data_IF_846729828615
#
_entry.id   IF_846729828615
#
_cell.length_a   1.000
_cell.length_b   1.000
_cell.length_c   1.000
_cell.angle_alpha   90.00
_cell.angle_beta   90.00
_cell.angle_gamma   90.00
#
_symmetry.space_group_name_H-M   'P 1'
#
loop_
_entity.id
_entity.type
_entity.pdbx_description
1 polymer ?
#
# COMPACT_ATOMS: atom_id res chain seq x y z
N UNK A 1 -9.02 -5.94 -20.49
CA UNK A 1 -8.47 -5.97 -19.24
C UNK A 1 -8.94 -7.53 -18.48
N UNK A 2 -8.40 -7.91 -18.00
CA UNK A 2 -8.48 -8.99 -17.18
C UNK A 2 -8.60 -9.03 -15.76
N UNK A 3 -9.26 -8.49 -14.97
CA UNK A 3 -9.55 -7.50 -13.49
C UNK A 3 -8.97 -8.81 -12.94
N UNK A 4 -9.54 -10.13 -12.93
CA UNK A 4 -8.69 -11.72 -12.09
C UNK A 4 -7.47 -10.97 -12.27
N UNK A 5 -6.30 -10.80 -13.02
CA UNK A 5 -5.22 -10.79 -13.28
C UNK A 5 -4.84 -9.62 -12.76
N UNK A 6 -5.25 -8.20 -12.60
CA UNK A 6 -5.13 -6.90 -11.99
C UNK A 6 -5.08 -7.44 -10.40
N UNK A 7 -5.96 -7.86 -9.69
CA UNK A 7 -6.57 -8.29 -8.36
C UNK A 7 -5.49 -9.17 -8.15
N UNK A 8 -5.00 -10.00 -8.85
CA UNK A 8 -3.60 -10.88 -8.42
C UNK A 8 -2.60 -10.57 -8.72
N UNK A 9 -2.20 -9.07 -8.88
CA UNK A 9 -1.13 -8.16 -9.06
C UNK A 9 -1.18 -7.21 -7.73
N UNK A 10 -2.89 -6.90 -7.31
CA UNK A 10 -3.02 -6.34 -6.14
C UNK A 10 -2.58 -7.15 -4.83
N UNK A 11 -2.73 -8.35 -5.20
CA UNK A 11 -2.05 -9.25 -3.95
C UNK A 11 -0.99 -9.59 -3.21
N UNK A 12 -0.47 -9.50 -5.08
CA UNK A 12 1.14 -9.42 -4.77
C UNK A 12 1.69 -8.67 -4.22
N UNK A 13 1.27 -7.07 -4.71
CA UNK A 13 1.59 -5.89 -3.87
C UNK A 13 1.25 -5.93 -2.51
N UNK A 14 0.44 -6.61 -1.96
CA UNK A 14 0.05 -6.52 -0.38
C UNK A 14 1.12 -7.17 0.34
N UNK A 15 1.23 -8.50 0.00
CA UNK A 15 2.44 -9.44 0.81
C UNK A 15 3.46 -8.65 0.40
N UNK A 16 3.93 -8.12 -0.44
CA UNK A 16 5.20 -7.80 -0.85
C UNK A 16 4.87 -6.41 0.18
N UNK A 17 4.25 -5.75 0.60
CA UNK A 17 3.93 -4.51 1.28
C UNK A 17 4.34 -5.00 2.63
N UNK A 18 3.70 -6.31 3.35
CA UNK A 18 3.96 -7.26 4.41
C UNK A 18 5.24 -7.31 4.64
N UNK A 19 6.03 -8.17 3.47
CA UNK A 19 7.33 -8.48 3.30
C UNK A 19 8.47 -7.48 3.84
N UNK A 20 8.19 -6.05 3.26
CA UNK A 20 9.57 -4.72 3.23
C UNK A 20 8.90 -4.23 4.72
N UNK A 21 7.46 -4.45 5.18
CA UNK A 21 7.54 -3.78 6.30
C UNK A 21 7.93 -4.52 7.61
N UNK A 22 7.95 -5.60 7.61
CA UNK A 22 8.66 -6.41 8.00
C UNK A 22 10.31 -6.55 8.61
N UNK A 23 10.77 -6.22 6.94
CA UNK A 23 12.13 -5.88 6.94
C UNK A 23 12.24 -4.73 7.72
N UNK A 24 11.82 -4.09 6.75
CA UNK A 24 11.77 -2.59 7.55
C UNK A 24 11.76 -2.11 9.23
N UNK A 25 11.41 -3.09 9.50
CA UNK A 25 11.39 -3.19 11.80
C UNK A 25 12.38 -3.48 12.06
N UNK A 26 12.98 -4.75 11.42
CA UNK A 26 14.02 -5.86 11.41
C UNK A 26 15.36 -5.20 11.19
N UNK A 27 15.30 -4.36 10.42
CA UNK A 27 16.22 -3.88 9.80
C UNK A 27 16.66 -1.90 10.40
N UNK A 28 16.29 -1.80 11.43
CA UNK A 28 16.28 -1.01 12.20
C UNK A 28 15.55 0.38 11.85
N UNK A 29 14.67 0.16 11.15
CA UNK A 29 13.53 1.60 10.32
C UNK A 29 13.91 2.60 9.76
N UNK A 30 14.90 1.66 8.21
CA UNK A 30 16.06 2.86 7.34
C UNK A 30 15.29 3.45 6.76
N UNK A 31 15.24 4.43 5.75
CA UNK A 31 14.79 4.76 4.99
C UNK A 31 15.06 3.90 3.35
N UNK A 32 16.28 3.24 3.53
CA UNK A 32 15.98 1.90 2.65
C UNK A 32 14.83 1.52 1.89
N UNK A 33 14.36 0.64 3.34
CA UNK A 33 12.83 -0.14 3.12
C UNK A 33 12.28 0.97 3.19
N UNK A 34 11.95 1.86 3.63
CA UNK A 34 10.86 3.19 3.56
C UNK A 34 10.49 3.82 2.50
N UNK A 35 11.44 3.27 1.63
CA UNK A 35 11.68 4.00 0.06
C UNK A 35 10.57 2.97 -0.44
N UNK A 36 11.06 1.61 -0.14
CA UNK A 36 10.65 0.34 -1.13
C UNK A 36 9.24 0.58 -0.70
N UNK A 37 8.65 0.61 0.83
CA UNK A 37 7.36 0.47 1.00
C UNK A 37 6.88 1.95 0.34
N UNK A 38 7.35 2.64 -0.12
CA UNK A 38 6.63 3.82 -0.54
C UNK A 38 6.70 3.33 -2.19
N UNK A 39 7.89 3.03 -2.46
CA UNK A 39 7.08 2.16 -4.30
C UNK A 39 6.71 1.61 -3.93
N UNK A 40 5.91 0.61 -2.97
CA UNK A 40 4.96 -0.21 -3.16
C UNK A 40 4.03 0.50 -2.82
N UNK A 41 3.65 0.88 -2.23
CA UNK A 41 1.90 1.75 -1.87
C UNK A 41 1.70 2.14 -3.59
N UNK A 42 2.51 3.01 -4.04
CA UNK A 42 2.44 3.73 -5.32
C UNK A 42 2.04 2.52 -6.44
N UNK A 43 2.15 1.42 -6.59
CA UNK A 43 1.61 0.17 -7.43
C UNK A 43 0.77 -0.16 -6.97
N UNK A 44 0.42 -0.15 -5.53
CA UNK A 44 -0.97 -0.46 -4.88
C UNK A 44 -1.95 0.18 -5.48
N UNK A 45 -1.74 2.02 -5.48
CA UNK A 45 -2.58 2.87 -6.06
C UNK A 45 -2.61 2.41 -7.43
N UNK A 46 -1.98 2.62 -7.97
CA UNK A 46 -1.78 2.60 -10.35
C UNK A 46 -2.56 0.89 -9.95
N UNK A 47 -2.86 0.44 -9.31
CA UNK A 47 -3.44 -1.17 -9.82
C UNK A 47 -5.54 -1.37 -9.26
N UNK A 48 -5.46 -0.61 -8.03
CA UNK A 48 -6.80 0.23 -7.56
C UNK A 48 -7.30 0.99 -8.48
N UNK A 49 -6.64 1.87 -9.15
CA UNK A 49 -7.32 2.73 -9.98
C UNK A 49 -7.33 2.32 -11.40
N UNK A 50 -7.08 1.26 -11.73
CA UNK A 50 -6.90 0.37 -13.07
C UNK A 50 -8.27 -0.19 -12.90
N UNK A 51 -8.39 -0.84 -11.75
CA UNK A 51 -9.47 -2.27 -11.50
C UNK A 51 -10.95 -1.18 -11.11
N UNK A 52 -10.91 -0.23 -10.27
CA UNK A 52 -11.76 0.93 -9.59
C UNK A 52 -13.30 0.53 -10.64
N UNK A 53 -13.22 0.63 -11.74
CA UNK A 53 -14.98 1.17 -12.50
C UNK A 53 -15.16 -0.14 -12.70
N UNK A 54 -14.84 -1.58 -12.47
CA UNK A 54 -14.66 -2.88 -13.03
C UNK A 54 -15.20 -3.57 -11.30
N UNK A 55 -14.70 -2.68 -10.40
CA UNK A 55 -15.35 -3.72 -9.50
C UNK A 55 -16.90 -3.19 -8.95
N UNK A 56 -17.69 -4.41 -8.30
CA UNK A 56 -18.88 -4.12 -7.43
C UNK A 56 -18.72 -2.32 -6.37
N UNK A 57 -20.27 -1.95 -6.49
CA UNK A 57 -19.84 -1.26 -5.43
C UNK A 57 -19.20 -0.91 -4.19
N UNK A 58 -19.83 -1.98 -3.02
CA UNK A 58 -19.11 -2.49 -1.98
C UNK A 58 -17.40 -2.47 -2.11
N UNK A 59 -17.12 -3.22 -3.24
CA UNK A 59 -15.25 -3.28 -3.62
C UNK A 59 -15.00 -1.92 -3.71
N UNK A 60 -15.58 -0.66 -4.24
CA UNK A 60 -15.58 0.49 -4.81
C UNK A 60 -14.67 1.24 -3.43
N UNK A 61 -15.90 1.07 -2.49
CA UNK A 61 -15.23 1.99 -0.93
C UNK A 61 -14.30 1.55 -0.27
N UNK A 62 -14.36 -0.17 -0.93
CA UNK A 62 -12.67 -0.45 -0.25
C UNK A 62 -11.67 0.03 -0.86
N UNK A 63 -11.73 0.11 -1.98
CA UNK A 63 -10.59 0.29 -2.69
C UNK A 63 -10.44 2.15 -2.30
N UNK A 64 -11.25 2.98 -2.06
CA UNK A 64 -11.36 3.93 -1.66
C UNK A 64 -10.46 4.38 -0.61
N UNK A 65 -10.81 3.94 0.66
CA UNK A 65 -10.37 3.01 1.98
C UNK A 65 -9.28 3.18 1.82
N UNK A 66 -8.83 1.88 1.34
CA UNK A 66 -7.17 1.97 1.35
C UNK A 66 -6.37 3.09 0.34
N UNK A 67 -6.90 3.77 -0.72
CA UNK A 67 -6.42 4.98 -1.71
C UNK A 67 -6.28 5.92 0.07
N UNK A 68 -6.94 6.01 0.53
CA UNK A 68 -7.01 7.42 1.14
C UNK A 68 -6.21 7.10 2.33
N UNK A 69 -6.00 5.91 2.81
CA UNK A 69 -4.58 5.26 3.40
C UNK A 69 -3.28 6.01 3.15
N UNK A 70 -3.08 4.98 1.79
CA UNK A 70 -1.89 5.18 1.37
C UNK A 70 -1.42 7.00 0.66
N UNK A 71 -2.61 7.72 0.56
CA UNK A 71 -2.41 9.38 0.42
C UNK A 71 -2.24 9.80 1.50
N UNK A 72 -2.78 9.87 2.62
CA UNK A 72 -2.13 10.27 3.88
C UNK A 72 -0.63 9.63 4.47
N UNK A 73 -0.15 8.41 3.97
CA UNK A 73 0.49 8.16 4.37
C UNK A 73 1.69 8.33 3.44
N UNK A 74 1.78 8.71 2.24
CA UNK A 74 2.66 9.14 1.30
C UNK A 74 3.12 10.38 1.46
N UNK A 75 1.82 11.34 1.93
CA UNK A 75 2.04 12.94 2.01
C UNK A 75 3.12 13.34 3.40
N UNK A 76 2.57 12.20 4.63
CA UNK A 76 3.78 12.16 5.36
C UNK A 76 5.08 11.81 5.51
N UNK A 77 5.10 10.75 4.40
CA UNK A 77 6.73 10.37 3.40
C UNK A 77 7.09 11.36 3.06
N UNK A 78 7.06 12.27 2.24
CA UNK A 78 6.83 13.00 1.59
C UNK A 78 7.68 14.40 1.95
N UNK A 79 6.89 15.06 2.91
CA UNK A 79 7.14 16.07 3.92
C UNK A 79 8.37 15.85 4.63
N UNK A 80 8.76 14.81 5.29
CA UNK A 80 9.84 13.71 6.20
C UNK A 80 11.02 13.51 5.31
N UNK A 81 10.94 13.06 4.34
CA UNK A 81 11.74 13.13 3.36
C UNK A 81 12.72 14.15 2.98
N UNK A 82 11.48 15.44 2.55
CA UNK A 82 12.31 16.63 2.03
C UNK A 82 12.45 17.43 3.65
N UNK A 83 12.60 17.02 4.41
CA UNK A 83 12.67 17.46 5.71
C UNK A 83 14.61 17.21 5.98
N UNK A 84 14.28 16.07 5.83
CA UNK A 84 15.81 15.20 6.62
C UNK A 84 16.59 15.02 5.53
N UNK A 85 16.49 14.73 4.13
CA UNK A 85 17.55 14.43 3.10
C UNK A 85 17.87 13.24 3.00
N UNK A 86 17.11 11.83 4.05
CA UNK A 86 17.87 11.35 4.30
C UNK A 86 19.31 10.19 3.21
N UNK A 87 19.59 9.08 3.86
CA UNK A 87 20.49 8.46 3.12
C UNK A 87 20.24 7.33 3.37
N UNK A 88 20.62 5.86 2.83
CA UNK A 88 19.64 4.57 3.13
C UNK A 88 19.76 3.89 4.19
N UNK A 89 20.60 3.99 4.76
CA UNK A 89 20.90 3.68 5.99
C UNK A 89 20.40 4.36 7.46
N UNK A 90 20.07 5.71 7.09
CA UNK A 90 19.44 6.68 8.27
C UNK A 90 17.98 6.17 8.88
N UNK A 91 17.77 6.15 10.47
CA UNK A 91 16.61 6.02 10.58
C UNK A 91 15.38 6.72 9.67
N UNK A 92 13.85 6.74 9.41
CA UNK A 92 13.13 6.92 8.58
C UNK A 92 11.90 6.75 9.41
N UNK A 93 11.55 7.71 10.09
CA UNK A 93 10.15 7.23 10.99
C UNK A 93 9.41 8.60 11.14
N UNK A 94 8.06 8.35 10.81
CA UNK A 94 6.85 8.81 11.04
C UNK A 94 5.34 8.32 11.70
N UNK A 95 5.01 9.40 11.83
CA UNK A 95 3.67 9.01 12.82
C UNK A 95 2.50 9.14 11.53
N UNK A 96 1.94 7.87 11.26
CA UNK A 96 0.98 7.67 10.76
C UNK A 96 -0.69 7.54 11.65
N UNK A 97 -1.29 8.60 11.28
CA UNK A 97 -2.61 9.19 12.23
C UNK A 97 -3.63 8.28 11.37
N UNK A 98 -3.67 7.37 9.98
CA UNK A 98 -4.30 6.68 9.35
C UNK A 98 -4.08 5.60 9.67
N UNK A 99 -4.96 4.49 10.30
CA UNK A 99 -4.88 3.14 10.64
C UNK A 99 -5.01 2.17 9.17
N UNK A 100 -4.21 1.65 8.77
CA UNK A 100 -4.79 0.77 7.98
C UNK A 100 -5.85 0.02 7.82
N UNK A 101 -6.29 -0.20 6.73
CA UNK A 101 -7.81 -0.08 6.60
C UNK A 101 -8.23 -1.69 6.34
N UNK A 102 -7.90 -2.81 7.25
CA UNK A 102 -7.20 -3.96 7.59
C UNK A 102 -8.92 -4.98 6.74
N UNK A 103 -9.78 -4.13 6.80
CA UNK A 103 -11.21 -4.85 6.44
C UNK A 103 -11.48 -4.89 5.08
N UNK A 104 -10.70 -3.48 4.45
CA UNK A 104 -10.90 -3.60 3.23
C UNK A 104 -9.99 -4.22 2.17
N UNK A 105 -8.88 -4.55 2.75
CA UNK A 105 -8.14 -5.79 1.76
C UNK A 105 -8.76 -6.99 1.93
N UNK A 106 -8.87 -7.61 2.92
CA UNK A 106 -9.52 -8.59 3.23
C UNK A 106 -11.05 -8.66 2.58
N UNK A 107 -11.62 -8.02 2.41
CA UNK A 107 -12.72 -7.50 1.22
C UNK A 107 -12.33 -7.93 -0.16
N UNK A 108 -11.55 -7.56 -0.72
CA UNK A 108 -10.94 -7.35 -1.86
C UNK A 108 -9.96 -8.79 -1.91
N UNK A 109 -9.51 -9.42 -1.00
CA UNK A 109 -9.04 -10.61 -1.18
C UNK A 109 -9.62 -11.77 -1.48
N UNK A 110 -11.16 -11.82 -0.13
CA UNK A 110 -12.32 -12.25 -0.42
C UNK A 110 -12.73 -12.60 -1.98
N UNK A 111 -12.75 -11.18 -2.36
CA UNK A 111 -13.44 -11.16 -3.90
C UNK A 111 -12.83 -12.03 -4.69
N UNK A 112 -11.60 -11.90 -4.79
CA UNK A 112 -10.59 -12.55 -5.66
C UNK A 112 -10.80 -13.93 -5.78
N UNK A 113 -10.67 -14.46 -4.09
CA UNK A 113 -10.66 -15.77 -4.08
C UNK A 113 -12.36 -16.33 -4.78
N UNK A 114 -13.30 -15.83 -4.68
CA UNK A 114 -14.84 -16.25 -5.27
C UNK A 114 -14.68 -16.01 -6.56
N UNK A 115 -13.71 -15.15 -7.23
CA UNK A 115 -13.43 -15.93 -9.13
C UNK A 115 -12.74 -16.95 -9.56
N UNK A 116 -14.16 -17.80 -9.44
CA UNK A 116 -13.48 -18.95 -10.32
C UNK A 116 -12.23 -18.65 -11.74
#
# INVERSE_FOLDING_TARGET
MSIKAELGKLLFYFDRGRKTYSSYLENGSTYLYARILKENNENIVNVLSTIYCYCPEDLQEDILELTYHIDIWSSHWWALEKDLNPGPNDVFIFQNPARYPKSSEDNIVSYYRGLE
#
